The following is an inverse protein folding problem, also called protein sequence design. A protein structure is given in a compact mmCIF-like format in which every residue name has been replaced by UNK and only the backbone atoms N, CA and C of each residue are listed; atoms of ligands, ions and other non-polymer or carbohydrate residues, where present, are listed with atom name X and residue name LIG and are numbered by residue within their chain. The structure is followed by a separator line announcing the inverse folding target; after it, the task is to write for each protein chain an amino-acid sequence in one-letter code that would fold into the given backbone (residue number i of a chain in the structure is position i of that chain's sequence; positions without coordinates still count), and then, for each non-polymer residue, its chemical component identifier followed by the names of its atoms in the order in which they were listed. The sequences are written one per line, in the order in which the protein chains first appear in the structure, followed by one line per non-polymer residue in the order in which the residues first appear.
data_IF_458921924807
#
_entry.id   IF_458921924807
#
_cell.length_a   1.000
_cell.length_b   1.000
_cell.length_c   1.000
_cell.angle_alpha   90.00
_cell.angle_beta   90.00
_cell.angle_gamma   90.00
#
_symmetry.space_group_name_H-M   'P 1'
#
loop_
_entity.id
_entity.type
_entity.pdbx_description
1 polymer ?
#
# COMPACT_ATOMS: atom_id res chain seq x y z
N UNK A 1 1.60 4.81 -17.61
CA UNK A 1 2.39 3.70 -17.33
C UNK A 1 2.16 3.61 -15.82
N UNK A 2 1.42 2.47 -15.29
CA UNK A 2 0.87 2.06 -13.67
C UNK A 2 2.17 2.87 -12.77
N UNK A 3 1.61 3.66 -12.06
CA UNK A 3 2.48 4.49 -10.92
C UNK A 3 2.54 3.02 -9.32
N UNK A 4 3.99 2.43 -9.08
CA UNK A 4 3.94 1.37 -8.52
C UNK A 4 3.41 2.43 -6.83
N UNK A 5 3.11 0.75 -5.85
CA UNK A 5 2.36 1.71 -4.35
C UNK A 5 2.62 0.43 -3.90
N UNK A 6 2.91 0.18 -2.80
CA UNK A 6 3.11 -0.47 -1.33
C UNK A 6 1.90 -0.73 -0.48
N UNK A 7 1.29 -1.80 0.31
CA UNK A 7 0.20 -1.40 1.01
C UNK A 7 0.83 -2.48 2.12
N UNK A 8 0.27 -1.94 3.42
CA UNK A 8 0.54 -2.52 4.50
C UNK A 8 -1.13 -2.51 5.45
N UNK A 9 -1.79 -3.66 5.22
CA UNK A 9 -3.17 -3.72 6.04
C UNK A 9 -3.45 -5.11 6.46
N UNK A 10 -4.60 -5.15 7.03
CA UNK A 10 -4.61 -6.14 8.00
C UNK A 10 -6.19 -7.26 7.33
N UNK A 11 -6.05 -7.38 6.44
CA UNK A 11 -7.41 -7.95 5.43
C UNK A 11 -6.31 -8.58 4.14
N UNK A 12 -6.36 -9.70 3.82
CA UNK A 12 -6.07 -10.31 2.29
C UNK A 12 -7.12 -10.04 1.03
N UNK A 13 -8.15 -10.33 1.61
CA UNK A 13 -9.69 -10.77 1.05
C UNK A 13 -9.81 -9.19 0.26
N UNK A 14 -9.48 -8.11 0.97
CA UNK A 14 -9.78 -6.49 0.67
C UNK A 14 -8.62 -6.22 -0.11
N UNK A 15 -7.07 -6.76 -0.41
CA UNK A 15 -6.06 -6.71 -0.79
C UNK A 15 -5.87 -6.60 -2.61
N UNK A 16 -6.80 -7.89 -2.77
CA UNK A 16 -7.10 -8.09 -4.25
C UNK A 16 -8.32 -6.93 -4.46
N UNK A 17 -9.12 -6.80 -4.34
CA UNK A 17 -10.06 -6.41 -4.89
C UNK A 17 -9.93 -4.86 -4.71
N UNK A 18 -8.97 -3.97 -3.97
CA UNK A 18 -8.54 -2.94 -4.13
C UNK A 18 -7.30 -2.52 -4.99
N UNK A 19 -6.49 -3.81 -5.16
CA UNK A 19 -5.31 -3.77 -6.40
C UNK A 19 -6.01 -4.06 -7.32
N UNK A 20 -7.09 -4.69 -7.55
CA UNK A 20 -7.95 -4.64 -8.71
C UNK A 20 -8.59 -2.89 -9.26
N UNK A 21 -9.06 -2.61 -8.74
CA UNK A 21 -9.92 -1.47 -8.19
C UNK A 21 -8.77 -0.25 -8.62
N UNK A 22 -7.70 -0.45 -8.67
CA UNK A 22 -7.01 0.63 -8.94
C UNK A 22 -6.28 0.83 -10.10
N UNK A 23 -5.92 -0.19 -10.42
CA UNK A 23 -6.07 -0.33 -12.01
C UNK A 23 -6.78 0.56 -13.20
N UNK A 24 -6.34 1.04 -14.07
CA UNK A 24 -4.83 1.10 -14.74
C UNK A 24 -3.92 2.49 -13.75
N UNK A 25 -4.13 2.81 -13.57
CA UNK A 25 -3.43 4.63 -12.51
C UNK A 25 -2.63 3.92 -11.76
N UNK A 26 -2.30 2.76 -10.85
CA UNK A 26 -1.73 2.53 -9.98
C UNK A 26 -1.69 1.01 -9.85
N UNK A 27 -0.45 0.52 -9.47
CA UNK A 27 0.06 -0.93 -9.62
C UNK A 27 0.25 -1.42 -8.27
N UNK A 28 -0.37 -1.98 -7.34
CA UNK A 28 0.08 -2.61 -6.19
C UNK A 28 1.17 -3.98 -5.90
N UNK A 29 2.19 -3.10 -5.94
CA UNK A 29 3.46 -4.21 -6.15
C UNK A 29 4.00 -4.81 -4.99
N UNK A 30 3.32 -4.33 -4.02
CA UNK A 30 3.90 -5.47 -2.46
C UNK A 30 3.12 -5.05 -1.11
N UNK A 31 2.14 -6.16 -0.94
CA UNK A 31 1.15 -6.23 0.28
C UNK A 31 2.16 -6.57 1.03
N UNK A 32 2.08 -5.96 2.40
CA UNK A 32 2.19 -6.59 4.04
C UNK A 32 1.08 -6.56 4.87
N UNK A 33 1.15 -7.59 5.67
CA UNK A 33 -0.18 -8.02 6.49
C UNK A 33 -0.14 -7.81 7.77
N UNK A 34 1.40 -7.82 8.36
CA UNK A 34 1.78 -7.51 9.71
C UNK A 34 2.91 -6.90 9.89
N UNK A 35 3.32 -6.30 11.04
CA UNK A 35 4.03 -4.95 11.85
C UNK A 35 5.62 -5.62 11.25
N UNK A 36 5.96 -6.67 11.86
CA UNK A 36 7.14 -7.29 11.33
C UNK A 36 7.55 -7.61 10.15
N UNK A 37 6.87 -7.78 9.25
CA UNK A 37 6.71 -7.69 8.03
C UNK A 37 6.96 -6.23 7.07
N UNK A 38 5.98 -5.58 7.71
CA UNK A 38 5.80 -4.23 7.46
C UNK A 38 7.54 -2.88 7.69
N UNK A 39 8.56 -3.77 9.20
CA UNK A 39 9.18 -2.70 9.47
C UNK A 39 10.64 -3.23 9.03
N UNK A 40 10.25 -4.70 7.96
CA UNK A 40 11.59 -5.07 7.34
C UNK A 40 11.07 -4.75 6.11
N UNK A 41 10.60 -5.50 5.42
CA UNK A 41 10.28 -5.34 4.04
C UNK A 41 9.51 -3.70 3.20
N UNK A 42 9.35 -3.54 4.15
CA UNK A 42 8.81 -1.89 3.00
C UNK A 42 9.80 -0.84 3.39
N UNK A 43 10.89 -1.15 4.14
CA UNK A 43 12.33 0.47 4.32
C UNK A 43 12.65 -0.53 3.00
N UNK A 44 12.81 -2.17 2.67
CA UNK A 44 14.19 -2.97 1.91
C UNK A 44 13.29 -2.19 0.84
N UNK A 45 12.31 -2.62 0.07
CA UNK A 45 11.77 -2.26 -0.89
C UNK A 45 11.71 -0.94 -1.45
N UNK A 46 11.19 0.01 -0.94
CA UNK A 46 11.23 1.21 -0.99
C UNK A 46 12.38 2.17 -1.00
N UNK A 47 13.54 1.18 -0.65
CA UNK A 47 15.01 1.45 -0.84
C UNK A 47 15.86 1.17 -2.19
N UNK A 48 14.95 0.14 -2.83
CA UNK A 48 15.01 -0.44 -3.85
C UNK A 48 15.92 -1.67 -3.70
N UNK A 49 15.44 -2.13 -2.44
CA UNK A 49 16.02 -3.61 -2.19
C UNK A 49 14.82 -4.65 -3.07
N UNK A 50 15.08 -5.10 -4.07
CA UNK A 50 14.25 -6.06 -4.63
C UNK A 50 14.53 -7.54 -4.62
N UNK A 51 14.89 -7.95 -4.01
CA UNK A 51 15.86 -9.27 -3.88
C UNK A 51 14.78 -10.21 -3.41
N UNK A 52 13.86 -9.87 -2.05
CA UNK A 52 13.07 -10.31 -1.57
C UNK A 52 11.10 -10.77 -2.17
N UNK A 53 11.09 -11.10 -2.66
CA UNK A 53 9.23 -10.68 -3.06
C UNK A 53 8.58 -10.71 -1.83
N UNK A 54 7.58 -10.08 -1.91
CA UNK A 54 6.29 -9.95 -0.59
C UNK A 54 6.14 -11.13 -0.02
N UNK A 55 6.61 -11.10 1.48
CA UNK A 55 6.19 -12.74 2.12
C UNK A 55 4.64 -13.05 2.69
N UNK A 56 4.01 -12.25 1.95
CA UNK A 56 2.46 -11.86 1.88
C UNK A 56 1.97 -12.45 0.45
N UNK A 57 2.74 -13.44 -0.71
CA UNK A 57 2.19 -13.28 -1.81
C UNK A 57 1.47 -12.59 -2.87
N UNK A 58 1.03 -11.48 -2.34
CA UNK A 58 0.26 -10.79 -2.49
C UNK A 58 0.63 -9.42 -3.33
N UNK A 59 0.70 -8.35 -4.71
CA UNK A 59 1.14 -7.68 -5.53
C UNK A 59 1.67 -8.17 -6.42
N UNK A 60 1.83 -7.15 -7.40
CA UNK A 60 2.87 -7.85 -8.59
C UNK A 60 3.67 -8.45 -8.80
N UNK A 61 5.14 -7.55 -8.15
CA UNK A 61 6.20 -7.90 -7.80
C UNK A 61 6.70 -9.84 -7.21
N UNK A 62 5.65 -10.15 -6.51
CA UNK A 62 5.50 -11.67 -6.41
C UNK A 62 5.39 -12.61 -7.32
N UNK A 63 4.97 -11.86 -8.78
CA UNK A 63 4.94 -13.04 -10.17
C UNK A 63 6.41 -12.40 -11.10
N UNK A 64 6.69 -11.20 -10.73
CA UNK A 64 7.51 -10.37 -11.85
C UNK A 64 8.95 -11.46 -11.38
N UNK A 65 9.82 -11.41 -12.47
CA UNK A 65 11.30 -11.73 -12.53
C UNK A 65 12.14 -10.63 -11.49
N UNK A 66 13.07 -10.67 -11.00
CA UNK A 66 14.12 -9.73 -9.73
C UNK A 66 14.08 -8.27 -11.02
N UNK A 67 14.21 -8.64 -12.22
CA UNK A 67 14.67 -7.49 -12.88
C UNK A 67 13.61 -6.46 -13.00
N UNK A 68 12.38 -7.28 -12.82
CA UNK A 68 10.97 -6.21 -13.37
C UNK A 68 10.29 -6.24 -12.24
N UNK A 69 10.76 -6.60 -11.16
CA UNK A 69 10.11 -5.96 -9.55
C UNK A 69 10.57 -4.00 -10.05
N UNK A 70 9.11 -3.88 -9.40
CA UNK A 70 9.19 -2.20 -9.23
C UNK A 70 9.35 -1.76 -7.58
N UNK A 71 9.91 -0.76 -7.38
CA UNK A 71 10.03 -0.30 -6.11
C UNK A 71 8.78 0.90 -5.89
N UNK A 72 8.05 0.72 -5.22
CA UNK A 72 6.62 1.65 -4.31
C UNK A 72 7.13 2.99 -4.62
N UNK A 73 6.23 4.25 -4.83
CA UNK A 73 6.51 5.74 -4.67
C UNK A 73 5.49 6.07 -3.45
N UNK A 74 4.44 5.17 -3.60
CA UNK A 74 3.41 5.23 -1.72
C UNK A 74 3.30 4.50 -1.37
N UNK A 75 3.18 4.26 0.01
CA UNK A 75 2.63 3.14 1.30
C UNK A 75 1.37 3.73 1.61
N UNK A 76 0.42 2.84 1.12
CA UNK A 76 -0.85 2.64 1.66
C UNK A 76 -0.76 1.96 3.04
N UNK A 77 -1.32 2.84 4.23
CA UNK A 77 -2.01 1.96 5.27
C UNK A 77 -3.59 1.75 5.36
N UNK A 78 -4.13 0.73 5.39
CA UNK A 78 -5.34 0.63 5.26
C UNK A 78 -5.70 -0.71 5.91
N UNK A 79 -7.08 -0.64 6.98
CA UNK A 79 -7.43 -1.43 7.52
C UNK A 79 -6.76 -1.08 9.12
N UNK A 80 -7.50 -1.18 10.05
CA UNK A 80 -7.72 -0.25 11.50
C UNK A 80 -5.96 -1.17 12.34
N UNK A 81 -5.52 -0.07 11.29
CA UNK A 81 -4.05 -0.56 12.25
C UNK A 81 -3.88 0.59 13.41
N UNK A 82 -2.64 0.45 14.53
CA UNK A 82 -2.21 1.06 15.66
C UNK A 82 -1.89 2.35 14.79
N UNK A 83 -1.92 3.25 15.45
CA UNK A 83 -1.16 4.75 15.52
C UNK A 83 0.42 4.24 15.21
N UNK A 84 0.99 3.60 16.70
CA UNK A 84 2.00 3.50 16.84
C UNK A 84 3.20 2.60 15.26
N UNK A 85 2.19 1.82 15.20
CA UNK A 85 2.43 0.91 14.09
C UNK A 85 2.65 1.63 12.51
N UNK A 86 1.76 2.59 12.32
CA UNK A 86 1.80 3.62 10.97
C UNK A 86 2.99 3.95 11.32
N UNK A 87 3.18 5.11 12.44
CA UNK A 87 4.36 6.19 12.43
C UNK A 87 5.89 5.04 12.65
N UNK A 88 5.80 4.18 13.26
CA UNK A 88 7.02 2.95 13.16
C UNK A 88 7.42 2.76 12.28
N UNK A 89 6.65 2.38 10.83
CA UNK A 89 6.83 2.36 9.60
C UNK A 89 7.18 3.06 8.68
N UNK A 90 6.24 4.44 9.33
CA UNK A 90 6.79 6.02 8.06
C UNK A 90 8.04 6.32 8.45
N UNK A 91 8.24 6.01 9.70
CA UNK A 91 10.23 6.30 10.61
C UNK A 91 10.96 5.61 9.68
N UNK A 92 10.71 4.50 9.82
CA UNK A 92 11.59 3.65 8.83
C UNK A 92 11.77 3.58 7.77
N UNK A 93 10.55 3.93 6.86
CA UNK A 93 10.70 4.34 5.58
C UNK A 93 11.54 5.19 4.93
N UNK A 94 10.98 6.52 5.83
CA UNK A 94 11.52 7.70 5.47
C UNK A 94 13.13 7.93 5.82
N UNK A 95 13.75 7.11 6.47
CA UNK A 95 14.82 6.88 7.06
C UNK A 95 15.78 6.69 5.52
N UNK A 96 14.96 6.12 5.11
CA UNK A 96 15.67 5.41 3.96
C UNK A 96 15.06 5.55 2.60
N UNK A 97 14.63 6.36 2.36
CA UNK A 97 13.57 6.75 1.32
C UNK A 97 12.26 7.92 1.54
N UNK A 98 13.11 9.33 1.40
CA UNK A 98 12.17 10.50 2.24
C UNK A 98 11.00 10.85 1.12
N UNK A 99 11.30 10.02 -0.14
CA UNK A 99 10.48 10.87 -1.19
C UNK A 99 9.15 10.02 -0.97
N UNK A 100 9.22 8.84 -0.66
CA UNK A 100 7.96 7.44 -0.47
C UNK A 100 7.11 8.56 -0.16
N UNK A 101 5.85 8.48 -0.17
CA UNK A 101 4.64 9.14 0.22
C UNK A 101 3.55 8.26 0.80
N UNK A 102 3.16 8.69 1.95
CA UNK A 102 2.46 7.66 3.06
C UNK A 102 1.02 8.16 2.26
N UNK A 103 0.04 7.45 2.20
CA UNK A 103 -1.37 7.22 2.47
C UNK A 103 -2.32 6.70 3.29
N UNK A 104 -2.97 7.29 4.30
CA UNK A 104 -3.79 6.70 5.39
C UNK A 104 -5.15 6.61 4.90
N UNK A 105 -6.04 5.64 5.13
CA UNK A 105 -7.60 4.93 4.95
C UNK A 105 -7.70 5.09 5.85
N UNK A 106 -8.65 5.90 6.93
CA UNK A 106 -9.35 6.41 8.18
C UNK A 106 -10.46 5.51 7.71
N UNK A 107 -11.57 5.29 8.63
CA UNK A 107 -12.85 4.97 8.43
C UNK A 107 -13.59 6.18 8.76
N UNK A 108 -13.22 7.06 8.52
CA UNK A 108 -13.85 8.83 8.59
C UNK A 108 -13.96 9.37 6.92
N UNK A 109 -12.80 8.65 6.35
CA UNK A 109 -12.64 8.63 4.75
C UNK A 109 -13.67 7.78 4.00
N UNK A 110 -13.93 6.55 4.78
CA UNK A 110 -14.89 5.43 4.16
C UNK A 110 -16.16 5.53 4.18
N UNK A 111 -16.63 6.61 6.07
CA UNK A 111 -18.00 6.65 5.90
C UNK A 111 -18.24 8.43 5.67
N UNK A 112 -17.14 9.46 5.05
CA UNK A 112 -17.75 10.53 4.00
C UNK A 112 -18.06 10.27 2.75
N UNK A 113 -17.39 8.66 2.16
CA UNK A 113 -17.55 8.57 0.45
C UNK A 113 -19.10 7.71 0.43
N UNK A 114 -20.04 8.39 1.67
CA UNK A 114 -21.35 8.03 1.94
C UNK A 114 -22.00 6.49 1.70
N UNK A 115 -20.52 5.59 2.04
CA UNK A 115 -21.21 4.26 2.44
C UNK A 115 -21.81 3.74 3.83
N UNK A 116 -23.09 3.95 3.85
CA UNK A 116 -24.11 3.33 4.51
C UNK A 116 -23.78 1.99 5.04
N UNK A 117 -23.28 1.28 5.15
CA UNK A 117 -22.38 -0.22 5.41
C UNK A 117 -21.35 -0.94 5.63
N UNK A 118 -21.00 -2.04 5.29
CA UNK A 118 -19.73 -2.47 5.58
C UNK A 118 -18.60 -1.94 4.69
N UNK A 119 -17.58 -2.15 4.47
CA UNK A 119 -16.38 -1.57 4.26
C UNK A 119 -16.57 -2.39 3.17
N UNK A 120 -16.82 -1.42 1.62
CA UNK A 120 -16.45 -2.02 0.38
C UNK A 120 -15.19 -1.80 -0.75
N UNK A 121 -14.47 -2.69 -1.05
CA UNK A 121 -13.51 -2.67 -1.76
C UNK A 121 -13.26 -1.86 -3.00
N UNK A 122 -14.63 -1.31 -3.60
CA UNK A 122 -14.78 -0.35 -4.69
C UNK A 122 -14.50 0.69 -4.29
N UNK A 123 -15.51 1.06 -3.00
CA UNK A 123 -15.18 2.65 -2.45
C UNK A 123 -13.68 3.02 -1.77
N UNK A 124 -13.59 2.00 -1.43
CA UNK A 124 -12.15 2.17 -0.64
C UNK A 124 -10.61 1.96 -1.90
N UNK A 125 -10.92 1.68 -2.93
CA UNK A 125 -9.97 1.37 -4.42
C UNK A 125 -10.11 2.93 -4.91
N UNK A 126 -11.60 3.82 -5.04
CA UNK A 126 -11.66 4.71 -5.44
C UNK A 126 -11.46 6.31 -4.39
N UNK A 127 -11.43 6.12 -3.19
CA UNK A 127 -10.87 7.03 -1.99
C UNK A 127 -9.16 6.90 -2.42
N UNK A 128 -8.70 5.54 -2.44
CA UNK A 128 -7.54 5.41 -2.78
C UNK A 128 -6.77 6.34 -4.04
N UNK A 129 -7.48 6.28 -4.91
CA UNK A 129 -7.23 6.91 -6.20
C UNK A 129 -7.43 8.59 -5.92
N UNK A 130 -7.75 9.05 -5.65
CA UNK A 130 -8.69 10.26 -5.42
C UNK A 130 -7.15 10.76 -4.33
N UNK A 131 -6.61 9.94 -3.16
CA UNK A 131 -5.82 10.64 -2.16
C UNK A 131 -4.24 10.20 -2.79
N UNK A 132 -3.78 9.38 -3.72
CA UNK A 132 -2.66 8.64 -4.24
C UNK A 132 -2.70 9.73 -5.67
N UNK A 133 -3.32 10.45 -6.51
CA UNK A 133 -3.56 11.61 -7.33
C UNK A 133 -3.50 12.98 -6.54
N UNK A 134 -3.90 13.08 -5.28
CA UNK A 134 -3.89 14.17 -4.78
C UNK A 134 -2.09 14.62 -3.71
N UNK A 135 -1.84 13.12 -3.69
CA UNK A 135 -0.36 13.23 -3.22
C UNK A 135 0.74 13.31 -4.22
N UNK A 136 0.44 13.73 -5.59
CA UNK A 136 0.98 14.40 -6.92
C UNK A 136 2.19 13.19 -6.84
N UNK A 137 1.99 11.82 -7.36
CA UNK A 137 3.04 10.79 -7.53
C UNK A 137 3.51 11.05 -8.49
#
# INVERSE_FOLDING_TARGET
MAIPVASFGSKVEFADAISDGLLPEFDVVHVVLNIEAALSELPAIASGNLDTPPASGLGSNTSADAAARKVPRAIIFAGNLPEDDIKSVQDAVSAVAPDVKFILITKEDILGAGVAGPPNPVVIAQILKDKLTAAAL
#
